data_IF_345318421310
#
_entry.id   IF_345318421310
#
_cell.length_a   1.000
_cell.length_b   1.000
_cell.length_c   1.000
_cell.angle_alpha   90.00
_cell.angle_beta   90.00
_cell.angle_gamma   90.00
#
_symmetry.space_group_name_H-M   'P 1'
#
loop_
_entity.id
_entity.type
_entity.pdbx_description
1 polymer ?
#
# COMPACT_ATOMS: atom_id res chain seq x y z
N UNK A 1 -1.60 2.41 -19.32
CA UNK A 1 -1.87 2.14 -18.07
C UNK A 1 -2.84 1.88 -16.71
N UNK A 2 -3.27 1.49 -16.05
CA UNK A 2 -4.29 2.18 -15.38
C UNK A 2 -3.63 2.54 -14.11
N UNK A 3 -4.60 3.84 -13.58
CA UNK A 3 -3.71 4.20 -12.47
C UNK A 3 -3.37 3.37 -11.05
N UNK A 4 -4.25 2.41 -10.84
CA UNK A 4 -3.76 1.57 -9.67
C UNK A 4 -2.89 0.22 -10.38
N UNK A 5 -2.61 -0.05 -11.68
CA UNK A 5 -1.62 -0.38 -12.12
C UNK A 5 0.41 -0.09 -12.06
N UNK A 6 0.14 1.57 -12.17
CA UNK A 6 1.28 2.02 -12.34
C UNK A 6 1.58 2.27 -10.36
N UNK A 7 0.81 2.67 -9.82
CA UNK A 7 0.89 2.39 -8.38
C UNK A 7 1.39 0.97 -7.56
N UNK A 8 0.89 0.05 -8.47
CA UNK A 8 1.44 -1.02 -7.93
C UNK A 8 2.74 -1.33 -8.30
N UNK A 9 3.00 -1.11 -9.39
CA UNK A 9 4.34 -1.66 -10.00
C UNK A 9 5.29 0.09 -9.59
N UNK A 10 5.29 0.63 -8.85
CA UNK A 10 5.99 2.04 -8.05
C UNK A 10 6.59 0.65 -6.79
N UNK A 11 4.85 0.83 -6.05
CA UNK A 11 5.06 -0.08 -4.89
C UNK A 11 5.90 -0.92 -4.96
N UNK A 12 5.67 -2.05 -5.87
CA UNK A 12 6.78 -3.53 -5.88
C UNK A 12 8.05 -2.85 -6.53
N UNK A 13 8.26 -1.93 -7.05
CA UNK A 13 9.80 -1.03 -7.20
C UNK A 13 10.10 -0.76 -6.16
N UNK A 14 9.92 -0.73 -4.72
CA UNK A 14 9.74 0.23 -3.30
C UNK A 14 10.39 -0.71 -2.31
N UNK A 15 9.77 -2.15 -2.68
CA UNK A 15 9.62 -3.03 -1.82
C UNK A 15 11.05 -3.56 -2.38
N UNK A 16 11.16 -3.99 -3.53
CA UNK A 16 12.39 -4.49 -3.97
C UNK A 16 13.80 -4.20 -3.84
N UNK A 17 13.61 -2.91 -4.07
CA UNK A 17 14.70 -1.72 -3.58
C UNK A 17 15.13 -2.26 -1.88
N UNK A 18 14.28 -2.00 -1.10
CA UNK A 18 14.54 -2.08 0.25
C UNK A 18 14.25 -3.86 0.77
N UNK A 19 14.42 -4.56 -0.17
CA UNK A 19 14.18 -5.95 0.25
C UNK A 19 15.60 -6.42 1.04
N UNK A 20 16.96 -5.79 0.88
CA UNK A 20 17.61 -6.38 1.86
C UNK A 20 17.93 -5.75 3.37
N UNK A 21 16.54 -4.61 3.75
CA UNK A 21 16.55 -4.23 5.24
C UNK A 21 15.78 -5.15 5.60
N UNK A 22 15.97 -5.66 7.31
CA UNK A 22 16.12 -6.61 7.63
C UNK A 22 14.52 -6.52 8.33
N UNK A 23 14.13 -5.13 8.73
CA UNK A 23 12.87 -5.03 9.42
C UNK A 23 11.72 -5.71 7.88
N UNK A 24 12.15 -5.98 6.71
CA UNK A 24 11.09 -6.47 5.55
C UNK A 24 10.86 -7.83 5.53
N UNK A 25 12.04 -8.46 5.46
CA UNK A 25 11.96 -10.06 5.42
C UNK A 25 11.52 -11.09 4.95
N UNK A 26 10.77 -11.64 4.98
CA UNK A 26 9.75 -12.30 4.44
C UNK A 26 8.23 -11.90 4.09
N UNK A 27 7.78 -11.02 5.12
CA UNK A 27 6.99 -10.48 5.29
C UNK A 27 6.28 -9.38 4.43
N UNK A 28 7.00 -8.62 3.60
CA UNK A 28 6.81 -7.64 2.78
C UNK A 28 7.46 -8.46 1.28
N UNK A 29 6.62 -8.71 0.68
CA UNK A 29 7.18 -9.36 -0.37
C UNK A 29 6.55 -8.78 -1.69
N UNK A 30 6.60 -8.60 -2.84
CA UNK A 30 6.79 -7.67 -4.31
C UNK A 30 5.54 -8.47 -4.29
N UNK A 31 5.32 -10.08 -4.57
CA UNK A 31 4.23 -10.45 -5.23
C UNK A 31 2.50 -10.66 -4.37
N UNK A 32 2.78 -9.56 -3.07
CA UNK A 32 1.82 -9.50 -2.41
C UNK A 32 1.11 -8.33 -2.15
N UNK A 33 1.47 -7.55 -3.43
CA UNK A 33 0.66 -6.03 -3.86
C UNK A 33 0.06 -6.43 -4.63
N UNK A 34 -1.55 -6.14 -4.81
CA UNK A 34 -2.28 -6.40 -5.80
C UNK A 34 -3.20 -4.96 -6.33
N UNK A 35 -3.86 -5.11 -7.33
CA UNK A 35 -4.35 -4.01 -7.93
C UNK A 35 -5.97 -4.95 -8.21
N UNK A 36 -7.08 -3.78 -7.84
CA UNK A 36 -8.51 -4.31 -7.96
C UNK A 36 -8.79 -5.03 -6.57
N UNK A 37 -8.43 -6.84 -6.58
CA UNK A 37 -8.46 -7.23 -5.50
C UNK A 37 -7.58 -8.24 -5.36
N UNK A 38 -7.67 -8.60 -3.90
CA UNK A 38 -6.99 -9.82 -3.53
C UNK A 38 -7.09 -11.25 -3.72
N UNK A 39 -6.30 -12.00 -4.90
CA UNK A 39 -6.78 -13.74 -5.00
C UNK A 39 -7.30 -14.07 -3.89
N UNK A 40 -7.82 -14.97 -4.09
CA UNK A 40 -8.83 -15.97 -2.49
C UNK A 40 -7.61 -17.10 -2.72
N UNK A 41 -7.24 -17.34 -1.48
CA UNK A 41 -6.58 -18.33 -1.11
C UNK A 41 -7.64 -19.58 -1.64
N UNK A 42 -6.84 -20.74 -2.23
CA UNK A 42 -7.62 -21.99 -2.91
C UNK A 42 -7.45 -22.65 -1.89
N UNK A 43 -7.12 -22.75 -0.63
CA UNK A 43 -7.12 -23.38 0.71
C UNK A 43 -7.80 -22.82 1.83
N UNK A 44 -8.44 -21.59 1.42
CA UNK A 44 -9.38 -20.62 2.42
C UNK A 44 -8.14 -20.11 3.60
N UNK A 45 -6.69 -20.48 3.60
CA UNK A 45 -6.08 -20.28 4.67
C UNK A 45 -5.60 -18.65 4.54
N UNK A 46 -5.51 -18.24 5.94
CA UNK A 46 -4.93 -16.12 5.57
C UNK A 46 -3.61 -16.17 5.17
N UNK A 47 -3.45 -15.67 4.57
CA UNK A 47 -2.17 -14.90 4.01
C UNK A 47 -1.32 -14.64 5.18
N UNK A 48 -0.14 -15.16 5.26
CA UNK A 48 0.69 -14.87 6.68
C UNK A 48 1.61 -13.86 6.59
N UNK A 49 1.27 -13.11 4.68
CA UNK A 49 2.25 -11.70 4.75
C UNK A 49 1.33 -10.64 4.67
N UNK A 50 2.09 -9.80 4.67
CA UNK A 50 1.77 -8.05 4.73
C UNK A 50 0.98 -7.99 2.71
N UNK A 51 -0.14 -7.58 3.08
CA UNK A 51 -0.89 -6.99 1.78
C UNK A 51 -1.17 -6.57 1.69
N UNK A 52 -0.61 -5.39 0.23
CA UNK A 52 -1.28 -3.88 -0.17
C UNK A 52 -2.39 -4.65 -1.06
N UNK A 53 -3.26 -3.50 -1.30
CA UNK A 53 -4.33 -3.66 -1.91
C UNK A 53 -4.84 -2.43 -2.51
N UNK A 54 -4.51 -2.17 -3.65
CA UNK A 54 -4.56 -0.81 -4.81
C UNK A 54 -6.08 -0.89 -5.48
N UNK A 55 -6.71 0.41 -5.14
CA UNK A 55 -7.96 0.73 -5.92
C UNK A 55 -8.14 1.94 -6.64
N UNK A 56 -8.58 2.19 -7.76
CA UNK A 56 -8.76 3.14 -8.03
C UNK A 56 -9.74 3.99 -7.40
N UNK A 57 -10.30 5.29 -7.29
CA UNK A 57 -11.71 5.44 -6.50
C UNK A 57 -12.28 7.12 -7.80
N UNK A 58 -11.97 7.73 -8.00
CA UNK A 58 -11.98 8.55 -9.36
C UNK A 58 -11.28 9.15 -9.86
N UNK A 59 -11.47 9.63 -10.91
CA UNK A 59 -10.78 10.44 -11.67
C UNK A 59 -11.46 11.47 -12.35
N UNK A 60 -11.44 12.96 -12.01
CA UNK A 60 -12.28 13.76 -11.87
C UNK A 60 -11.40 15.03 -12.50
N UNK A 61 -12.38 15.22 -13.22
CA UNK A 61 -11.89 17.18 -14.12
C UNK A 61 -11.17 17.95 -13.16
N UNK A 62 -10.36 18.70 -13.06
CA UNK A 62 -10.07 20.00 -12.59
C UNK A 62 -10.09 21.36 -12.87
N UNK A 63 -9.52 21.41 -14.06
CA UNK A 63 -9.17 22.49 -15.06
C UNK A 63 -9.90 22.35 -16.54
N UNK A 64 -10.60 23.15 -16.84
CA UNK A 64 -11.51 23.26 -18.53
C UNK A 64 -10.70 24.55 -18.66
N UNK A 65 -10.39 23.74 -20.28
CA UNK A 65 -10.28 24.98 -21.02
C UNK A 65 -10.34 24.25 -22.25
N UNK A 66 -11.11 25.53 -22.83
CA UNK A 66 -12.34 25.46 -24.60
C UNK A 66 -12.98 24.25 -24.28
N UNK A 67 -14.07 23.91 -23.13
CA UNK A 67 -15.42 22.99 -22.51
C UNK A 67 -14.55 21.71 -22.75
N UNK A 68 -12.60 21.46 -22.43
CA UNK A 68 -11.99 20.44 -22.42
C UNK A 68 -11.67 20.72 -20.78
N UNK A 69 -11.55 19.63 -20.45
CA UNK A 69 -10.34 18.71 -19.04
C UNK A 69 -9.16 18.96 -19.46
N UNK A 70 -8.29 20.18 -19.07
CA UNK A 70 -7.19 19.67 -19.20
C UNK A 70 -5.96 19.36 -17.92
N UNK A 71 -6.50 19.11 -16.88
CA UNK A 71 -6.19 18.67 -15.54
C UNK A 71 -7.08 17.71 -15.26
N UNK A 72 -6.77 16.64 -14.47
CA UNK A 72 -7.70 15.77 -13.87
C UNK A 72 -7.13 15.06 -12.12
N UNK A 73 -7.72 14.88 -11.65
CA UNK A 73 -7.69 14.73 -10.07
C UNK A 73 -8.05 13.51 -10.10
N UNK A 74 -6.62 12.37 -9.93
CA UNK A 74 -7.19 10.94 -9.95
C UNK A 74 -6.74 10.81 -8.31
N UNK A 75 -7.67 10.04 -7.42
CA UNK A 75 -7.93 9.53 -6.18
C UNK A 75 -7.77 8.29 -6.02
N UNK A 76 -6.86 7.47 -5.38
CA UNK A 76 -6.94 5.97 -5.24
C UNK A 76 -6.86 5.87 -3.65
N UNK A 77 -7.05 4.37 -3.37
CA UNK A 77 -7.29 4.16 -2.25
C UNK A 77 -5.89 2.55 -1.83
N UNK A 78 -5.60 3.04 -0.74
CA UNK A 78 -4.49 1.86 -0.92
C UNK A 78 -4.69 1.67 0.82
N UNK A 79 -4.73 -0.19 1.02
CA UNK A 79 -4.96 -0.76 1.95
C UNK A 79 -4.52 -1.84 2.50
N UNK A 80 -3.40 -1.24 3.51
CA UNK A 80 -2.57 -2.38 3.49
C UNK A 80 -2.89 -3.30 5.18
N UNK A 81 -3.06 -4.52 4.73
CA UNK A 81 -3.25 -5.66 5.88
C UNK A 81 -2.21 -6.68 6.27
N UNK A 82 -1.77 -6.74 7.83
CA UNK A 82 -0.61 -7.26 8.12
C UNK A 82 -1.40 -8.71 8.44
N UNK A 83 -0.42 -9.65 8.67
CA UNK A 83 -0.81 -10.58 9.63
C UNK A 83 -1.21 -11.10 10.55
N UNK A 84 -2.21 -11.94 10.93
CA UNK A 84 -2.78 -12.03 12.23
C UNK A 84 -1.28 -12.11 13.48
N UNK A 85 -1.54 -11.62 14.68
CA UNK A 85 -0.21 -11.42 15.84
C UNK A 85 0.05 -13.17 15.99
N UNK A 86 -1.22 -13.74 16.42
CA UNK A 86 -1.26 -15.22 16.99
C UNK A 86 -0.42 -16.02 16.24
N UNK A 87 0.01 -15.72 15.04
CA UNK A 87 0.43 -16.73 13.70
C UNK A 87 1.89 -15.93 13.43
N UNK A 88 2.35 -15.05 13.76
CA UNK A 88 3.56 -14.77 13.79
C UNK A 88 4.29 -14.46 14.90
N UNK A 89 5.64 -15.48 15.20
CA UNK A 89 7.16 -15.38 15.69
C UNK A 89 7.50 -13.76 15.29
N UNK A 90 7.90 -13.12 16.11
CA UNK A 90 8.68 -11.54 16.43
C UNK A 90 9.89 -12.24 15.72
N UNK A 91 10.33 -10.87 14.58
CA UNK A 91 11.47 -11.16 13.71
C UNK A 91 12.98 -11.00 15.00
N UNK A 92 13.63 -11.25 15.01
CA UNK A 92 14.78 -11.83 15.48
C UNK A 92 16.02 -11.17 15.11
N UNK A 93 16.86 -9.91 15.61
CA UNK A 93 17.80 -9.41 15.21
C UNK A 93 18.99 -10.43 15.21
N UNK A 94 20.03 -10.08 15.14
CA UNK A 94 21.46 -11.35 14.67
C UNK A 94 21.47 -11.71 16.34
N UNK A 95 21.25 -10.78 17.27
CA UNK A 95 21.43 -11.45 18.74
C UNK A 95 20.68 -12.27 19.74
N UNK A 96 19.29 -12.51 18.46
CA UNK A 96 18.26 -13.06 19.16
C UNK A 96 16.83 -12.34 20.10
N UNK A 97 16.98 -11.11 20.09
CA UNK A 97 16.29 -10.72 20.48
C UNK A 97 15.30 -10.30 19.83
N UNK A 98 14.17 -9.67 20.24
CA UNK A 98 12.80 -9.81 19.34
C UNK A 98 12.86 -8.70 18.97
N UNK A 99 12.38 -8.38 17.77
CA UNK A 99 12.79 -6.98 17.07
C UNK A 99 10.77 -6.65 16.67
N UNK A 100 10.92 -5.32 17.20
CA UNK A 100 9.30 -4.88 16.82
C UNK A 100 9.35 -3.83 15.88
N UNK A 101 8.37 -4.18 14.84
CA UNK A 101 8.70 -2.74 13.94
C UNK A 101 7.13 -2.28 14.35
N UNK A 102 7.12 -0.82 13.74
CA UNK A 102 6.33 -0.13 13.77
C UNK A 102 5.21 0.22 11.96
N UNK A 103 4.03 -0.45 12.30
CA UNK A 103 3.57 -0.63 10.61
C UNK A 103 3.61 0.84 10.23
N UNK A 104 3.04 1.70 10.75
CA UNK A 104 3.15 3.25 9.91
C UNK A 104 4.54 4.23 10.04
N UNK A 105 5.48 3.91 10.54
CA UNK A 105 6.87 4.25 10.34
C UNK A 105 7.50 3.35 9.66
N UNK A 106 7.29 2.19 9.36
CA UNK A 106 8.69 1.35 9.03
C UNK A 106 8.27 0.73 7.79
N UNK A 107 6.40 0.78 7.63
CA UNK A 107 5.75 0.30 6.10
C UNK A 107 5.23 1.14 5.67
N UNK A 108 4.04 1.84 6.11
CA UNK A 108 3.27 3.10 5.40
C UNK A 108 3.88 4.54 4.94
N UNK A 109 4.42 4.90 6.42
CA UNK A 109 5.05 6.19 5.82
C UNK A 109 5.82 6.35 4.68
N UNK A 110 6.95 4.79 4.86
CA UNK A 110 8.08 5.44 3.73
C UNK A 110 7.58 4.49 2.07
N UNK A 111 6.85 4.13 1.99
CA UNK A 111 6.21 3.94 0.89
C UNK A 111 5.12 4.86 0.67
N UNK A 112 4.43 5.92 1.52
CA UNK A 112 3.58 7.01 1.01
C UNK A 112 4.50 8.23 0.43
N UNK A 113 5.32 8.51 1.54
CA UNK A 113 6.42 9.20 1.40
C UNK A 113 7.20 8.86 -0.18
N UNK A 114 7.43 7.35 -0.45
CA UNK A 114 7.91 7.68 -2.07
C UNK A 114 6.93 7.96 -3.08
N UNK A 115 6.15 7.48 -3.12
CA UNK A 115 4.44 7.81 -4.09
C UNK A 115 4.86 9.11 -3.90
N UNK A 116 4.96 10.25 -2.78
CA UNK A 116 5.04 11.40 -3.03
C UNK A 116 6.12 12.24 -3.84
N UNK A 117 6.83 11.82 -3.15
CA UNK A 117 8.51 12.46 -4.07
C UNK A 117 9.01 11.84 -5.07
N UNK A 118 8.11 10.93 -5.63
CA UNK A 118 8.41 10.22 -6.90
C UNK A 118 7.36 10.85 -8.06
N UNK A 119 5.79 10.94 -8.03
CA UNK A 119 4.78 10.99 -8.53
C UNK A 119 3.84 12.13 -7.83
N UNK A 120 4.16 12.69 -6.98
CA UNK A 120 3.22 13.87 -6.21
C UNK A 120 2.24 13.50 -5.75
N UNK A 121 2.05 11.88 -5.53
CA UNK A 121 0.79 11.81 -4.67
C UNK A 121 0.59 12.48 -3.43
N UNK A 122 -0.18 12.83 -2.80
CA UNK A 122 -0.73 13.14 -1.56
C UNK A 122 -2.06 12.52 -0.66
N UNK A 123 -1.26 12.77 0.61
CA UNK A 123 -2.90 11.98 1.27
C UNK A 123 -3.83 13.10 1.45
N UNK A 124 -4.85 12.38 1.02
CA UNK A 124 -6.40 13.33 1.59
C UNK A 124 -7.16 12.48 2.89
N UNK A 125 -7.32 11.42 2.80
CA UNK A 125 -7.83 10.64 4.39
C UNK A 125 -7.37 9.67 4.60
N UNK A 126 -7.31 9.00 6.05
CA UNK A 126 -6.75 7.63 6.04
C UNK A 126 -6.04 8.06 7.35
N UNK A 127 -5.30 6.53 7.56
CA UNK A 127 -4.33 6.96 8.63
C UNK A 127 -4.84 5.81 10.06
N UNK A 128 -4.46 5.59 10.95
CA UNK A 128 -4.63 4.40 11.75
C UNK A 128 -5.15 3.29 11.56
N UNK A 129 -4.87 2.25 12.65
CA UNK A 129 -5.35 0.86 12.40
C UNK A 129 -6.31 0.62 12.75
N UNK A 130 -7.42 -0.47 12.15
CA UNK A 130 -8.33 -1.12 12.73
C UNK A 130 -8.24 -2.68 12.36
N UNK A 131 -9.46 -3.55 12.90
CA UNK A 131 -9.29 -4.92 13.18
C UNK A 131 -10.36 -5.70 12.48
N UNK A 132 -10.11 -6.16 11.21
CA UNK A 132 -11.15 -6.78 10.64
C UNK A 132 -11.54 -8.55 11.76
N UNK A 133 -12.39 -8.68 11.80
CA UNK A 133 -13.16 -9.53 12.46
C UNK A 133 -13.24 -10.40 11.77
N UNK A 134 -13.59 -10.55 10.17
CA UNK A 134 -13.89 -11.34 10.04
C UNK A 134 -12.08 -12.41 8.64
N UNK A 135 -11.15 -11.55 8.93
CA UNK A 135 -10.01 -12.31 8.23
C UNK A 135 -9.06 -11.99 9.97
N UNK A 136 -9.38 -11.64 10.96
CA UNK A 136 -8.90 -11.16 12.18
C UNK A 136 -7.32 -10.51 11.78
N UNK A 137 -7.30 -9.67 10.75
CA UNK A 137 -6.24 -9.02 10.63
C UNK A 137 -6.58 -7.35 11.00
N UNK A 138 -5.27 -6.85 11.15
CA UNK A 138 -4.99 -5.44 11.52
C UNK A 138 -4.84 -4.64 10.21
N UNK A 139 -5.59 -3.78 9.51
CA UNK A 139 -5.37 -3.11 8.28
C UNK A 139 -5.51 -1.60 8.48
N UNK A 140 -5.31 -0.80 7.96
CA UNK A 140 -5.04 0.54 7.58
C UNK A 140 -5.40 0.70 6.37
N UNK A 141 -6.41 2.10 5.96
CA UNK A 141 -6.98 2.88 4.57
C UNK A 141 -6.02 3.83 4.81
N UNK A 142 -5.71 4.44 3.26
CA UNK A 142 -4.78 5.42 2.56
C UNK A 142 -5.86 6.03 1.56
N UNK A 143 -6.19 7.29 1.47
CA UNK A 143 -7.05 7.72 0.32
C UNK A 143 -5.79 8.79 0.07
N UNK A 144 -5.16 8.37 -1.47
CA UNK A 144 -4.27 9.67 -2.10
C UNK A 144 -4.49 10.30 -3.62
N UNK A 145 -4.08 11.66 -3.72
CA UNK A 145 -4.75 12.05 -4.82
C UNK A 145 -3.50 12.50 -5.40
N UNK A 146 -3.31 12.69 -6.66
CA UNK A 146 -2.50 13.71 -7.90
C UNK A 146 -3.27 14.24 -8.87
N UNK A 147 -2.38 15.64 -9.57
CA UNK A 147 -3.10 16.05 -10.45
C UNK A 147 -2.45 15.57 -11.77
N UNK A 148 -3.04 14.98 -12.31
CA UNK A 148 -3.13 14.32 -14.07
C UNK A 148 -3.26 15.47 -15.24
N UNK A 149 -1.70 16.16 -15.54
CA UNK A 149 -2.01 16.87 -16.77
C UNK A 149 -1.29 16.25 -18.14
N UNK A 150 -2.55 16.60 -18.63
CA UNK A 150 -2.79 16.05 -20.27
C UNK A 150 -2.19 16.91 -21.17
N UNK A 151 -2.04 18.39 -20.92
CA UNK A 151 -1.31 19.05 -21.91
C UNK A 151 0.08 18.78 -22.44
#
# INVERSE_FOLDING_TARGET
MAIAEELQQDITAWILKNKSNPLFLDELDEEQVYSYGVPKDVNGNKLNKIIILIREISLQPNLYGSNHAQEEVATAQIQFFYPNESDTSPLKDDNGNPVYYDYYRDIEKPILDYLHDKEGWSRTIGGGHDFDPDTEQVYSTYHIKKSVNYL
#
